data_IF_089681931608
#
_entry.id   IF_089681931608
#
_cell.length_a   1.000
_cell.length_b   1.000
_cell.length_c   1.000
_cell.angle_alpha   90.00
_cell.angle_beta   90.00
_cell.angle_gamma   90.00
#
_symmetry.space_group_name_H-M   'P 1'
#
loop_
_entity.id
_entity.type
_entity.pdbx_description
1 polymer ?
#
# COMPACT_ATOMS: atom_id res chain seq x y z
N UNK A 1 30.06 12.32 8.57
CA UNK A 1 30.39 12.27 6.83
C UNK A 1 29.46 10.64 5.95
N UNK A 2 29.01 11.08 5.11
CA UNK A 2 28.57 9.52 4.35
C UNK A 2 29.54 8.99 3.05
N UNK A 3 29.99 7.47 2.91
CA UNK A 3 30.34 7.65 1.68
C UNK A 3 29.48 7.78 0.59
N UNK A 4 30.03 7.42 -0.40
CA UNK A 4 29.76 7.51 -1.65
C UNK A 4 28.51 6.50 -1.90
N UNK A 5 28.10 5.60 -1.04
CA UNK A 5 27.19 4.59 -1.01
C UNK A 5 25.77 5.05 0.08
N UNK A 6 26.12 6.35 0.29
CA UNK A 6 25.29 6.72 1.12
C UNK A 6 25.44 5.98 2.85
N UNK A 7 26.53 5.52 3.01
CA UNK A 7 26.50 4.54 4.53
C UNK A 7 27.65 5.42 5.57
N UNK A 8 26.99 5.57 6.90
CA UNK A 8 27.94 6.18 7.97
C UNK A 8 29.48 5.65 7.78
N UNK A 9 30.13 6.98 7.77
CA UNK A 9 31.55 6.82 7.89
C UNK A 9 32.20 7.23 9.09
N UNK A 10 33.67 6.36 9.56
CA UNK A 10 33.53 6.53 10.89
C UNK A 10 34.79 7.76 10.81
N UNK A 11 34.35 8.80 11.86
CA UNK A 11 34.84 9.65 11.90
C UNK A 11 36.51 9.66 12.20
N UNK A 12 36.66 8.55 12.83
CA UNK A 12 38.01 8.44 13.81
C UNK A 12 37.65 9.14 15.10
N UNK A 13 36.74 10.27 15.54
CA UNK A 13 36.73 10.53 17.21
C UNK A 13 35.49 9.64 17.68
N UNK A 14 36.37 9.62 19.31
CA UNK A 14 35.28 8.81 20.40
C UNK A 14 35.00 9.58 21.13
N UNK A 15 33.40 9.41 20.91
CA UNK A 15 32.82 10.20 23.17
C UNK A 15 32.08 9.37 23.61
N UNK A 16 32.51 9.55 24.68
CA UNK A 16 31.77 9.13 26.61
C UNK A 16 30.37 9.73 26.09
N UNK A 17 29.50 9.52 26.70
CA UNK A 17 28.55 9.51 26.76
C UNK A 17 27.24 9.15 27.82
N UNK A 18 27.71 9.54 28.83
CA UNK A 18 26.83 9.06 30.38
C UNK A 18 25.11 8.88 30.04
N UNK A 19 24.84 7.72 29.90
CA UNK A 19 23.06 7.25 29.45
C UNK A 19 22.93 6.40 30.03
N UNK A 20 21.54 6.08 30.89
CA UNK A 20 20.69 5.33 32.10
C UNK A 20 20.57 4.12 31.43
N UNK A 21 20.04 4.08 29.42
CA UNK A 21 19.78 3.60 28.75
C UNK A 21 20.29 3.28 27.65
N UNK A 22 20.85 2.28 26.58
CA UNK A 22 21.11 2.45 25.42
C UNK A 22 20.32 0.76 24.91
N UNK A 23 19.64 1.64 23.68
CA UNK A 23 18.50 0.97 22.89
C UNK A 23 19.33 0.67 21.58
N UNK A 24 19.28 -0.69 21.42
CA UNK A 24 20.53 -1.46 20.34
C UNK A 24 19.36 -1.04 19.12
N UNK A 25 19.58 -0.23 18.08
CA UNK A 25 19.14 -0.42 16.63
C UNK A 25 19.68 -1.36 15.85
N UNK A 26 19.24 -2.51 16.20
CA UNK A 26 19.53 -3.85 15.24
C UNK A 26 19.34 -3.81 14.13
N UNK A 27 20.11 -4.52 13.07
CA UNK A 27 19.36 -4.95 11.84
C UNK A 27 18.59 -6.17 11.68
N UNK A 28 18.04 -6.66 10.28
CA UNK A 28 17.77 -8.43 10.89
C UNK A 28 18.26 -8.97 9.55
N UNK A 29 18.14 -10.43 10.02
CA UNK A 29 18.75 -11.27 8.83
C UNK A 29 16.94 -12.07 9.03
N UNK A 30 17.05 -12.69 7.44
CA UNK A 30 16.10 -13.63 7.27
C UNK A 30 16.58 -14.61 7.85
N UNK A 31 15.52 -15.09 8.84
CA UNK A 31 15.93 -16.89 9.07
C UNK A 31 15.47 -17.85 7.70
N UNK A 32 16.14 -18.05 7.03
CA UNK A 32 16.20 -18.53 5.94
C UNK A 32 17.02 -20.33 5.71
N UNK A 33 17.93 -20.57 6.61
CA UNK A 33 18.94 -21.69 6.01
C UNK A 33 18.04 -22.82 5.86
N UNK A 34 16.75 -23.06 6.23
CA UNK A 34 16.18 -24.13 6.10
C UNK A 34 16.00 -24.30 4.55
N UNK A 35 15.92 -23.09 3.66
CA UNK A 35 15.37 -23.36 2.25
C UNK A 35 16.84 -23.51 1.29
N UNK A 36 17.95 -23.77 1.56
CA UNK A 36 19.27 -24.46 1.48
C UNK A 36 19.02 -25.80 1.01
N UNK A 37 18.07 -26.66 1.69
CA UNK A 37 17.71 -27.92 1.81
C UNK A 37 17.07 -28.42 -0.40
N UNK A 38 16.10 -26.79 -0.42
CA UNK A 38 15.22 -26.62 -1.55
C UNK A 38 16.64 -27.29 -3.10
N UNK A 39 16.58 -27.83 -3.81
CA UNK A 39 17.16 -27.69 -5.35
C UNK A 39 16.78 -26.61 -5.81
N UNK A 40 17.86 -25.84 -6.37
CA UNK A 40 18.20 -24.77 -7.55
C UNK A 40 17.78 -23.63 -6.25
N UNK A 41 17.26 -23.29 -5.19
CA UNK A 41 17.27 -22.39 -4.12
C UNK A 41 18.97 -22.11 -4.08
N UNK A 42 18.38 -20.00 -4.66
CA UNK A 42 19.81 -19.41 -4.11
C UNK A 42 19.76 -18.70 -3.24
N UNK A 43 20.50 -18.27 -2.19
CA UNK A 43 20.69 -17.79 -0.95
C UNK A 43 21.88 -17.17 -1.44
N UNK A 44 22.20 -15.76 -0.95
CA UNK A 44 22.79 -14.87 -0.22
C UNK A 44 23.92 -15.42 0.65
N UNK A 45 25.39 -15.18 0.92
CA UNK A 45 25.74 -15.65 2.42
C UNK A 45 25.11 -15.09 3.84
N UNK A 46 24.02 -13.95 3.78
CA UNK A 46 23.60 -13.63 4.48
C UNK A 46 21.94 -13.74 4.70
N UNK A 47 21.62 -14.84 4.05
CA UNK A 47 20.61 -15.74 4.17
C UNK A 47 19.36 -14.98 3.38
N UNK A 48 19.68 -14.12 2.35
CA UNK A 48 18.76 -13.38 1.26
C UNK A 48 18.22 -14.29 0.36
N UNK A 49 17.27 -14.90 -0.08
CA UNK A 49 16.20 -15.52 -1.67
C UNK A 49 17.00 -14.55 -2.57
N UNK A 50 17.63 -15.17 -3.58
CA UNK A 50 17.34 -14.72 -4.89
C UNK A 50 15.83 -14.60 -5.33
N UNK A 51 15.96 -14.28 -6.41
CA UNK A 51 14.35 -14.16 -7.15
C UNK A 51 15.08 -13.13 -8.37
N UNK A 52 14.05 -14.05 -9.61
CA UNK A 52 14.02 -13.20 -10.80
C UNK A 52 13.43 -11.81 -10.66
N UNK A 53 12.99 -11.16 -11.75
CA UNK A 53 12.41 -9.81 -12.20
C UNK A 53 10.60 -9.84 -11.75
N UNK A 54 10.20 -11.06 -11.58
CA UNK A 54 8.88 -11.79 -11.33
C UNK A 54 8.35 -12.42 -10.26
N UNK A 55 9.38 -12.21 -9.05
CA UNK A 55 9.62 -12.78 -7.84
C UNK A 55 9.60 -14.10 -7.51
N UNK A 56 10.31 -15.17 -8.67
CA UNK A 56 9.97 -16.38 -8.44
C UNK A 56 11.69 -16.28 -8.13
N UNK A 57 12.09 -17.27 -7.71
CA UNK A 57 13.06 -18.02 -6.83
C UNK A 57 13.42 -19.09 -7.83
N UNK A 58 14.89 -19.37 -7.57
CA UNK A 58 15.61 -20.38 -8.67
C UNK A 58 14.79 -21.62 -8.42
N UNK A 59 13.69 -22.13 -7.91
CA UNK A 59 12.88 -23.07 -7.51
C UNK A 59 11.55 -23.03 -8.48
N UNK A 60 11.13 -23.47 -8.96
CA UNK A 60 10.16 -23.44 -10.61
C UNK A 60 8.76 -23.50 -9.71
N UNK A 61 7.91 -22.39 -9.73
CA UNK A 61 6.61 -22.13 -8.69
C UNK A 61 6.64 -21.48 -7.47
N UNK A 62 8.17 -21.66 -6.86
CA UNK A 62 8.18 -20.88 -5.49
C UNK A 62 8.70 -19.33 -5.76
N UNK A 63 7.90 -18.25 -4.85
CA UNK A 63 7.96 -17.11 -5.07
C UNK A 63 8.48 -16.37 -3.75
N UNK A 64 8.86 -15.00 -3.52
CA UNK A 64 9.53 -14.73 -2.35
C UNK A 64 9.13 -13.19 -2.02
N UNK A 65 8.99 -12.23 -1.59
CA UNK A 65 8.91 -10.89 -1.38
C UNK A 65 9.03 -10.31 -0.27
N UNK A 66 9.10 -9.23 0.15
CA UNK A 66 9.00 -8.69 1.26
C UNK A 66 10.84 -8.43 1.85
N UNK A 67 11.04 -8.98 3.00
CA UNK A 67 12.41 -8.14 3.63
C UNK A 67 13.74 -9.71 3.34
N UNK A 68 13.17 -10.67 2.64
CA UNK A 68 13.85 -11.66 2.32
C UNK A 68 14.50 -11.78 1.08
N UNK A 69 14.09 -10.86 0.40
CA UNK A 69 14.37 -10.69 -1.07
C UNK A 69 15.48 -9.45 -1.28
N UNK A 70 16.27 -9.09 -2.22
CA UNK A 70 17.27 -8.49 -2.49
C UNK A 70 17.15 -6.82 -2.49
N UNK A 71 16.30 -6.60 -2.18
CA UNK A 71 15.53 -4.97 -2.17
C UNK A 71 15.19 -3.99 -1.19
N UNK A 72 14.48 -3.37 -1.18
CA UNK A 72 14.45 -2.03 -0.08
C UNK A 72 13.14 -2.99 0.83
N UNK A 73 13.64 -2.61 1.75
CA UNK A 73 13.57 -3.21 3.16
C UNK A 73 12.69 -2.66 3.84
N UNK A 74 11.66 -1.88 3.66
CA UNK A 74 10.44 -1.18 4.32
C UNK A 74 9.36 -1.86 4.19
N UNK A 75 8.36 -1.30 4.81
CA UNK A 75 6.95 -1.67 5.30
C UNK A 75 6.30 -1.58 4.28
N UNK A 76 6.65 -0.77 3.37
CA UNK A 76 5.57 0.08 2.34
C UNK A 76 6.46 -0.46 1.04
N UNK A 77 7.57 -1.03 1.01
CA UNK A 77 8.38 -1.56 -0.17
C UNK A 77 7.75 -3.23 -0.01
N UNK A 78 7.73 -3.66 1.43
CA UNK A 78 7.27 -4.82 1.24
C UNK A 78 6.08 -5.64 1.06
N UNK A 79 5.14 -4.49 1.42
CA UNK A 79 3.58 -4.64 0.98
C UNK A 79 3.53 -4.49 -0.34
N UNK A 80 3.94 -3.61 -1.52
CA UNK A 80 3.98 -3.44 -2.76
C UNK A 80 4.58 -4.46 -3.53
N UNK A 81 5.45 -5.20 -2.80
CA UNK A 81 6.01 -6.72 -3.22
C UNK A 81 5.56 -7.71 -3.54
N UNK A 82 4.48 -7.60 -2.29
CA UNK A 82 4.02 -8.62 -2.01
C UNK A 82 2.55 -9.00 -3.16
N UNK A 83 2.04 -7.53 -3.33
CA UNK A 83 1.44 -7.08 -4.08
C UNK A 83 1.79 -7.83 -6.01
N UNK A 84 2.54 -7.22 -5.76
CA UNK A 84 3.45 -7.46 -7.56
C UNK A 84 3.60 -9.51 -7.34
N UNK A 85 4.20 -9.88 -6.59
CA UNK A 85 4.48 -11.30 -6.12
C UNK A 85 2.88 -12.08 -6.59
N UNK A 86 1.83 -11.58 -6.04
CA UNK A 86 0.46 -12.15 -6.36
C UNK A 86 0.01 -12.14 -7.27
N UNK A 87 0.03 -10.79 -8.61
CA UNK A 87 0.43 -10.64 -9.46
C UNK A 87 1.06 -11.72 -10.36
N UNK A 88 2.06 -12.07 -10.51
CA UNK A 88 3.11 -12.77 -10.79
C UNK A 88 2.76 -14.67 -10.65
N UNK A 89 2.61 -15.19 -9.43
CA UNK A 89 1.96 -16.17 -9.18
C UNK A 89 0.38 -16.52 -9.58
N UNK A 90 -0.36 -15.53 -9.99
CA UNK A 90 -1.96 -15.82 -10.48
C UNK A 90 -1.12 -16.04 -11.81
N UNK A 91 -0.67 -15.04 -12.54
CA UNK A 91 -0.03 -15.48 -13.68
C UNK A 91 0.43 -16.90 -13.97
N UNK A 92 1.46 -17.08 -13.41
CA UNK A 92 2.18 -18.37 -13.36
C UNK A 92 1.09 -19.40 -13.01
N UNK A 93 -0.07 -19.51 -12.28
CA UNK A 93 -1.26 -20.29 -12.07
C UNK A 93 -1.97 -20.69 -13.44
N UNK A 94 -2.02 -19.27 -13.86
CA UNK A 94 -2.81 -19.46 -15.42
C UNK A 94 -2.25 -19.91 -16.31
N UNK A 95 -1.22 -19.76 -16.53
CA UNK A 95 -0.10 -19.86 -18.04
C UNK A 95 -0.43 -18.69 -18.45
N UNK A 96 -0.49 -17.35 -18.03
CA UNK A 96 -0.70 -16.14 -18.55
C UNK A 96 0.22 -15.71 -18.78
N UNK A 97 1.16 -14.43 -19.54
CA UNK A 97 2.11 -13.16 -19.63
C UNK A 97 1.56 -12.37 -18.24
N UNK A 98 2.33 -11.82 -17.28
CA UNK A 98 1.66 -10.65 -16.08
C UNK A 98 2.41 -9.68 -17.31
N UNK A 99 1.94 -8.38 -17.68
CA UNK A 99 2.46 -7.19 -17.83
C UNK A 99 2.18 -6.41 -16.76
N UNK A 100 3.82 -5.79 -16.73
CA UNK A 100 3.72 -4.91 -15.09
C UNK A 100 3.04 -3.74 -15.38
N UNK A 101 2.07 -3.85 -14.31
CA UNK A 101 0.98 -2.46 -14.65
C UNK A 101 1.68 -1.32 -14.76
N UNK A 102 1.39 -0.41 -16.07
CA UNK A 102 2.33 0.45 -16.01
C UNK A 102 2.24 2.14 -14.96
N UNK A 103 3.70 2.46 -14.13
CA UNK A 103 3.19 3.28 -13.01
C UNK A 103 2.51 4.08 -13.25
N UNK A 104 1.34 3.60 -11.97
CA UNK A 104 0.23 4.92 -12.24
C UNK A 104 0.90 6.51 -11.54
N UNK A 105 0.67 7.34 -12.27
CA UNK A 105 1.06 8.78 -11.90
C UNK A 105 1.19 8.61 -10.22
N UNK A 106 2.30 8.95 -9.44
CA UNK A 106 2.40 9.32 -7.99
C UNK A 106 0.99 10.50 -7.77
N UNK A 107 0.43 10.30 -6.68
CA UNK A 107 -0.94 11.20 -6.18
C UNK A 107 -0.30 12.52 -5.66
N UNK A 108 0.04 13.64 -6.12
CA UNK A 108 0.71 14.30 -4.64
C UNK A 108 -0.38 15.56 -4.77
N UNK A 109 0.30 15.84 -3.25
CA UNK A 109 -0.73 16.47 -2.17
C UNK A 109 -2.01 16.85 -2.52
N UNK A 110 -2.07 17.89 -4.04
CA UNK A 110 -2.81 18.92 -4.38
C UNK A 110 -3.98 17.87 -5.41
N UNK A 111 -3.87 16.57 -5.46
CA UNK A 111 -4.45 15.76 -5.91
C UNK A 111 -5.30 15.07 -5.17
N UNK A 112 -5.26 15.25 -3.76
CA UNK A 112 -5.74 14.63 -2.02
C UNK A 112 -7.27 15.75 -1.99
N UNK A 113 -8.36 15.42 -2.76
CA UNK A 113 -9.68 15.65 -1.89
C UNK A 113 -9.56 15.64 -0.73
N UNK A 114 -9.05 15.81 0.34
CA UNK A 114 -9.44 15.36 1.69
C UNK A 114 -10.42 16.57 2.56
N UNK A 115 -11.51 15.77 2.60
CA UNK A 115 -12.55 16.30 3.09
C UNK A 115 -12.37 16.75 4.51
N UNK A 116 -12.94 17.78 4.86
CA UNK A 116 -12.73 18.10 6.76
C UNK A 116 -13.74 17.35 7.01
N UNK A 117 -15.08 16.47 6.54
CA UNK A 117 -15.60 15.61 7.05
C UNK A 117 -14.80 13.75 7.19
N UNK A 118 -14.09 14.07 8.10
CA UNK A 118 -13.51 12.73 9.19
C UNK A 118 -14.53 11.90 9.28
N UNK A 119 -14.80 11.01 8.84
CA UNK A 119 -15.25 9.65 9.23
C UNK A 119 -14.77 9.90 10.81
N UNK A 120 -15.54 9.25 11.74
CA UNK A 120 -14.60 8.71 13.33
C UNK A 120 -14.53 7.49 13.13
N UNK A 121 -12.49 6.79 13.20
CA UNK A 121 -12.15 5.88 13.43
C UNK A 121 -12.47 5.09 14.20
N UNK A 122 -12.69 3.97 14.13
CA UNK A 122 -12.84 2.86 15.30
C UNK A 122 -11.74 2.96 16.05
N UNK A 123 -11.75 2.67 17.54
CA UNK A 123 -10.84 2.64 18.50
C UNK A 123 -10.81 1.24 18.68
N UNK A 124 -9.79 0.52 17.97
CA UNK A 124 -9.29 -0.82 18.27
C UNK A 124 -9.06 -0.73 19.34
N UNK A 125 -9.49 -2.22 20.20
CA UNK A 125 -9.48 -2.50 21.77
C UNK A 125 -7.95 -2.58 21.64
N UNK A 126 -6.98 -2.93 22.71
CA UNK A 126 -5.83 -2.89 23.22
C UNK A 126 -5.62 -3.48 24.49
N UNK A 127 -4.83 -4.18 24.67
CA UNK A 127 -4.71 -4.71 25.96
C UNK A 127 -4.13 -3.30 27.03
N UNK A 128 -4.44 -4.04 28.58
CA UNK A 128 -4.03 -2.98 29.40
C UNK A 128 -2.47 -2.85 29.31
N UNK A 129 -1.94 -2.16 29.99
CA UNK A 129 -0.64 -1.51 29.76
C UNK A 129 0.06 -2.63 30.77
N UNK A 130 -0.45 -2.53 32.00
CA UNK A 130 -0.16 -3.69 32.97
C UNK A 130 -0.23 -5.28 32.97
N UNK A 131 -0.38 -5.55 31.44
CA UNK A 131 -0.65 -6.89 31.00
C UNK A 131 0.63 -6.71 29.75
N UNK A 132 0.53 -5.44 28.78
CA UNK A 132 0.95 -5.47 27.82
C UNK A 132 3.26 -5.78 28.25
N UNK A 133 3.54 -5.11 29.65
CA UNK A 133 4.78 -4.80 29.95
C UNK A 133 5.57 -6.60 30.45
N UNK A 134 4.11 -7.44 30.86
CA UNK A 134 4.17 -8.73 31.03
C UNK A 134 4.24 -9.96 30.64
N UNK A 135 3.23 -9.43 29.25
CA UNK A 135 3.08 -11.03 28.60
C UNK A 135 3.31 -10.45 27.27
N UNK A 136 3.82 -11.91 26.09
CA UNK A 136 3.69 -11.65 24.76
C UNK A 136 2.74 -11.86 24.16
N UNK A 137 1.57 -11.53 24.59
CA UNK A 137 0.02 -11.33 24.22
C UNK A 137 -0.39 -10.27 23.10
N UNK A 138 -1.29 -10.91 22.19
CA UNK A 138 -1.75 -9.87 21.34
C UNK A 138 -2.19 -8.47 21.92
N UNK A 139 -1.22 -7.52 21.57
CA UNK A 139 -1.72 -6.16 22.02
C UNK A 139 -3.15 -5.73 21.38
N UNK A 140 -3.52 -6.14 20.00
CA UNK A 140 -4.43 -5.37 18.99
C UNK A 140 -5.15 -6.34 19.06
N UNK A 141 -6.47 -5.97 19.66
CA UNK A 141 -7.76 -7.26 19.39
C UNK A 141 -8.31 -6.99 18.27
N UNK A 142 -9.09 -7.91 17.25
CA UNK A 142 -9.90 -8.25 16.74
C UNK A 142 -10.76 -7.41 17.26
N UNK A 143 -11.26 -6.68 15.43
CA UNK A 143 -12.96 -5.38 15.63
C UNK A 143 -13.63 -6.32 15.45
N UNK A 144 -14.85 -6.25 15.66
CA UNK A 144 -16.26 -7.07 15.70
C UNK A 144 -16.21 -6.87 13.77
N UNK A 145 -17.17 -7.88 13.40
CA UNK A 145 -17.65 -7.96 11.69
C UNK A 145 -18.13 -6.89 11.63
N UNK A 146 -19.01 -5.97 12.31
CA UNK A 146 -19.41 -4.63 12.25
C UNK A 146 -18.68 -3.70 11.94
N UNK A 147 -17.64 -3.72 12.78
CA UNK A 147 -16.81 -2.72 13.30
C UNK A 147 -16.15 -2.63 11.39
N UNK A 148 -15.60 -3.80 11.12
CA UNK A 148 -14.64 -4.33 10.04
C UNK A 148 -15.52 -3.24 8.89
N UNK A 149 -16.57 -4.24 8.68
CA UNK A 149 -17.92 -3.37 7.46
C UNK A 149 -18.02 -1.86 7.56
N UNK A 150 -17.87 -1.01 8.71
CA UNK A 150 -17.87 0.47 8.95
C UNK A 150 -16.68 0.95 8.70
N UNK A 151 -15.17 0.86 9.24
CA UNK A 151 -13.72 0.35 8.93
C UNK A 151 -14.00 0.49 7.08
N UNK A 152 -14.05 -0.67 6.36
CA UNK A 152 -13.94 -0.74 5.26
C UNK A 152 -14.46 0.12 3.94
N UNK A 153 -15.90 0.52 4.73
CA UNK A 153 -17.08 1.64 3.99
C UNK A 153 -16.24 3.03 3.83
N UNK A 154 -15.08 2.89 4.47
CA UNK A 154 -14.42 4.57 5.04
C UNK A 154 -14.10 4.76 3.72
N UNK A 155 -14.28 6.00 3.51
CA UNK A 155 -13.33 6.76 2.34
C UNK A 155 -11.80 6.88 3.10
N UNK A 156 -10.73 6.18 2.52
CA UNK A 156 -9.56 6.49 2.32
C UNK A 156 -9.22 7.56 1.54
N UNK A 157 -9.04 8.28 0.38
CA UNK A 157 -8.94 9.03 -0.75
C UNK A 157 -7.82 8.08 -1.43
N UNK A 158 -8.24 6.72 -1.98
CA UNK A 158 -7.78 5.80 -2.38
C UNK A 158 -7.56 5.99 -3.76
N UNK A 159 -8.46 6.75 -4.50
CA UNK A 159 -8.05 6.54 -6.31
C UNK A 159 -9.61 5.52 -6.04
N UNK A 160 -10.09 5.32 -5.84
CA UNK A 160 -11.10 4.26 -6.35
C UNK A 160 -12.88 4.94 -5.88
N UNK A 161 -13.80 4.84 -6.49
CA UNK A 161 -15.28 5.15 -6.19
C UNK A 161 -15.40 4.25 -5.82
N UNK A 162 -16.19 4.44 -4.21
CA UNK A 162 -16.74 3.95 -3.59
C UNK A 162 -18.61 4.04 -3.31
N UNK A 163 -18.92 5.03 -4.68
CA UNK A 163 -20.25 5.01 -4.51
C UNK A 163 -20.90 5.96 -3.61
N UNK A 164 -20.34 7.26 -3.09
CA UNK A 164 -20.95 8.37 -1.78
C UNK A 164 -22.04 8.56 -2.53
N UNK A 165 -21.85 9.20 -3.71
CA UNK A 165 -23.22 9.84 -3.90
C UNK A 165 -23.20 11.45 -3.79
N UNK A 166 -21.93 12.02 -3.71
CA UNK A 166 -21.48 13.09 -3.35
C UNK A 166 -21.52 13.70 -5.09
N UNK A 167 -20.95 13.43 -6.00
CA UNK A 167 -20.70 13.92 -7.12
C UNK A 167 -22.29 14.10 -8.40
N UNK A 168 -23.23 13.17 -7.49
CA UNK A 168 -24.60 12.88 -8.18
C UNK A 168 -25.64 14.16 -7.31
N UNK A 169 -25.41 14.62 -6.00
CA UNK A 169 -26.34 15.43 -5.54
C UNK A 169 -25.61 16.97 -5.87
N UNK A 170 -24.21 17.14 -6.27
CA UNK A 170 -23.48 18.02 -6.56
C UNK A 170 -24.16 19.03 -8.43
N UNK A 171 -24.18 18.16 -9.06
CA UNK A 171 -24.50 17.56 -10.45
C UNK A 171 -25.68 18.97 -11.19
N UNK A 172 -25.70 19.99 -11.34
CA UNK A 172 -26.45 20.98 -11.88
C UNK A 172 -27.66 20.29 -12.81
N UNK A 173 -27.08 19.28 -13.65
CA UNK A 173 -27.56 18.43 -15.40
C UNK A 173 -27.19 17.34 -14.86
N UNK A 174 -27.04 16.82 -14.29
CA UNK A 174 -27.14 15.41 -13.51
C UNK A 174 -27.43 14.78 -14.77
N UNK A 175 -25.84 14.68 -14.88
CA UNK A 175 -25.31 13.68 -16.64
C UNK A 175 -24.67 13.06 -15.43
N UNK A 176 -24.63 12.38 -14.75
CA UNK A 176 -23.70 11.08 -13.57
C UNK A 176 -24.42 10.04 -13.78
N UNK A 177 -24.28 8.65 -14.53
CA UNK A 177 -24.25 7.81 -13.89
C UNK A 177 -23.86 6.86 -13.10
N UNK A 178 -24.87 5.78 -12.21
CA UNK A 178 -24.60 5.04 -11.09
C UNK A 178 -24.73 3.09 -11.23
N UNK A 179 -23.94 2.42 -11.14
CA UNK A 179 -24.46 1.03 -10.75
C UNK A 179 -25.69 0.77 -9.99
N UNK A 180 -26.09 0.26 -9.64
CA UNK A 180 -27.58 -0.27 -9.10
C UNK A 180 -27.11 -0.89 -7.67
N UNK A 181 -25.91 -1.63 -8.30
CA UNK A 181 -25.21 -2.64 -7.06
C UNK A 181 -24.63 -1.92 -5.73
N UNK A 182 -23.73 -0.87 -6.14
CA UNK A 182 -22.51 -0.83 -5.49
C UNK A 182 -22.97 1.22 -5.65
N UNK A 183 -23.34 1.49 -6.21
CA UNK A 183 -23.75 3.10 -6.69
C UNK A 183 -22.65 3.87 -6.49
N UNK A 184 -21.33 3.29 -7.74
CA UNK A 184 -20.38 3.53 -8.49
C UNK A 184 -20.75 4.43 -9.53
N UNK A 185 -20.14 5.28 -9.88
CA UNK A 185 -20.23 6.10 -10.99
C UNK A 185 -19.67 4.87 -12.13
N UNK A 186 -20.43 4.32 -13.35
CA UNK A 186 -20.32 4.15 -14.40
C UNK A 186 -20.09 5.12 -15.60
N UNK A 187 -20.38 6.18 -16.02
CA UNK A 187 -20.63 6.65 -17.15
C UNK A 187 -20.94 8.10 -16.68
N UNK A 188 -20.43 9.22 -17.58
CA UNK A 188 -20.81 10.23 -17.36
C UNK A 188 -21.12 10.90 -19.00
N UNK A 189 -22.43 11.83 -19.30
CA UNK A 189 -22.60 11.96 -20.47
C UNK A 189 -21.84 13.19 -20.59
N UNK A 190 -21.19 13.12 -21.32
CA UNK A 190 -20.03 14.02 -22.25
C UNK A 190 -20.97 15.11 -23.05
N UNK A 191 -21.60 14.94 -23.19
CA UNK A 191 -22.12 15.89 -24.88
C UNK A 191 -23.18 16.60 -23.74
N UNK A 192 -23.82 16.50 -23.09
CA UNK A 192 -24.89 17.30 -21.64
C UNK A 192 -23.71 17.84 -20.47
N UNK A 193 -23.23 17.27 -20.59
CA UNK A 193 -21.80 18.00 -19.44
C UNK A 193 -21.47 19.27 -19.91
N UNK A 194 -21.72 19.87 -19.12
CA UNK A 194 -21.13 21.87 -19.05
C UNK A 194 -19.99 22.04 -18.47
N UNK A 195 -19.05 20.85 -17.85
CA UNK A 195 -17.57 21.21 -17.58
C UNK A 195 -17.32 22.25 -16.13
N UNK A 196 -18.60 22.49 -15.48
CA UNK A 196 -18.25 23.28 -14.41
C UNK A 196 -17.33 23.00 -13.12
N UNK A 197 -16.75 21.40 -13.17
CA UNK A 197 -15.86 21.05 -12.39
C UNK A 197 -16.39 20.71 -11.04
N UNK A 198 -18.04 20.33 -10.49
CA UNK A 198 -18.58 20.32 -8.85
C UNK A 198 -18.06 19.23 -8.99
N UNK A 199 -18.24 18.08 -9.49
CA UNK A 199 -17.80 16.54 -9.31
C UNK A 199 -16.96 16.13 -8.91
N UNK A 200 -15.34 16.78 -9.63
CA UNK A 200 -14.31 16.51 -9.42
C UNK A 200 -13.62 16.82 -8.11
N UNK A 201 -14.02 18.40 -7.96
CA UNK A 201 -13.44 19.05 -6.62
C UNK A 201 -14.68 18.45 -5.79
N UNK A 202 -15.87 17.95 -5.55
CA UNK A 202 -16.28 17.23 -4.22
C UNK A 202 -16.25 15.63 -3.93
N UNK A 203 -15.02 15.39 -5.35
CA UNK A 203 -14.86 13.80 -5.18
C UNK A 203 -13.70 13.24 -4.25
N UNK A 204 -13.89 12.90 -2.82
CA UNK A 204 -13.28 12.55 -1.70
C UNK A 204 -11.92 11.78 -1.84
N UNK A 205 -12.36 10.89 -3.10
CA UNK A 205 -11.01 9.54 -3.70
C UNK A 205 -10.33 10.15 -5.18
N UNK A 206 -10.86 11.28 -6.07
CA UNK A 206 -10.32 12.02 -7.20
C UNK A 206 -10.45 10.82 -8.18
N UNK A 207 -11.56 10.55 -8.02
CA UNK A 207 -12.57 9.44 -9.26
C UNK A 207 -12.46 9.47 -10.61
N UNK A 208 -12.34 11.52 -10.76
CA UNK A 208 -13.06 12.23 -11.87
C UNK A 208 -11.68 13.01 -12.28
N UNK A 209 -11.91 13.03 -13.51
CA UNK A 209 -10.53 13.47 -14.45
C UNK A 209 -11.14 14.79 -15.51
N UNK A 210 -10.48 16.10 -15.14
CA UNK A 210 -11.28 16.93 -16.35
C UNK A 210 -10.29 16.80 -17.43
N UNK A 211 -11.17 16.60 -18.71
CA UNK A 211 -10.93 16.65 -20.00
C UNK A 211 -11.13 18.30 -20.55
N UNK A 212 -10.05 18.61 -21.28
CA UNK A 212 -10.41 20.09 -22.22
C UNK A 212 -12.03 19.71 -22.96
N UNK A 213 -12.99 19.93 -23.67
CA UNK A 213 -13.17 19.84 -24.39
C UNK A 213 -12.44 20.28 -25.64
N UNK A 214 -12.40 19.10 -26.23
CA UNK A 214 -11.85 18.93 -28.10
C UNK A 214 -12.19 20.26 -28.79
N UNK A 215 -12.22 21.20 -29.03
CA UNK A 215 -12.38 22.22 -29.82
C UNK A 215 -12.65 20.89 -31.15
N UNK A 216 -14.18 21.10 -31.72
CA UNK A 216 -14.04 20.38 -32.85
C UNK A 216 -13.78 21.18 -33.88
#
# INVERSE_FOLDING_TARGET
DMDDKDRPKNTGEVEKIETDTLIFALSQIPDSEFLRKIPQMELQPNGVVMVDNFFMTGYNGIFAGGDMIPYDRSVTVAVGQGRQAAYYVDAYLHDTVCSKSSHRELASFDKLHISDEKSQKIKQKVLDIDTRIKSFDEVLYSCSQDEILYEASRCFSCGNCFGCGKCYAICPVQVIAHSELDKKVTNIDTENCIGCAKCFKVCPCGAFVMLDRQNN
#
